data_IF_241562201676
#
_entry.id   IF_241562201676
#
_cell.length_a   1.000
_cell.length_b   1.000
_cell.length_c   1.000
_cell.angle_alpha   90.00
_cell.angle_beta   90.00
_cell.angle_gamma   90.00
#
_symmetry.space_group_name_H-M   'P 1'
#
loop_
_entity.id
_entity.type
_entity.pdbx_description
1 polymer ?
#
# COMPACT_ATOMS: atom_id res chain seq x y z
N UNK A 1 5.61 -19.24 -3.17
CA UNK A 1 6.43 -18.81 -4.03
C UNK A 1 6.30 -17.81 -4.74
N UNK A 2 7.15 -16.53 -4.39
CA UNK A 2 6.79 -15.05 -5.27
C UNK A 2 6.70 -15.41 -6.65
N UNK A 3 5.51 -14.75 -7.08
CA UNK A 3 5.06 -14.61 -8.51
C UNK A 3 5.67 -13.52 -9.04
N UNK A 4 5.99 -12.48 -8.46
CA UNK A 4 6.22 -11.36 -9.07
C UNK A 4 4.81 -9.99 -9.55
N UNK A 5 4.26 -10.50 -8.52
CA UNK A 5 2.70 -10.01 -9.14
C UNK A 5 2.66 -8.38 -8.04
N UNK A 6 2.15 -7.58 -8.60
CA UNK A 6 2.42 -6.45 -7.86
C UNK A 6 1.08 -5.54 -8.18
N UNK A 7 0.18 -5.06 -6.83
CA UNK A 7 -0.83 -4.04 -7.17
C UNK A 7 -0.63 -2.44 -6.33
N UNK A 8 -0.29 -1.67 -6.97
CA UNK A 8 -0.31 -0.42 -6.29
C UNK A 8 -1.39 0.68 -6.69
N UNK A 9 -2.17 1.04 -5.55
CA UNK A 9 -3.28 1.64 -5.77
C UNK A 9 -2.79 3.32 -5.45
N UNK A 10 -3.02 4.38 -5.73
CA UNK A 10 -2.22 5.48 -5.31
C UNK A 10 -1.09 5.96 -6.28
N UNK A 11 -0.87 4.72 -7.53
CA UNK A 11 0.28 5.17 -8.11
C UNK A 11 0.78 6.72 -8.67
N UNK A 12 -0.12 7.47 -8.81
CA UNK A 12 0.54 9.02 -9.33
C UNK A 12 0.26 10.21 -7.90
N UNK A 13 0.39 9.40 -6.90
CA UNK A 13 0.90 10.70 -6.02
C UNK A 13 1.78 10.95 -5.42
N UNK A 14 2.20 12.25 -4.92
CA UNK A 14 3.53 12.30 -4.67
C UNK A 14 4.49 13.15 -5.37
N UNK A 15 5.23 11.77 -6.43
CA UNK A 15 5.88 12.46 -7.17
C UNK A 15 5.56 13.32 -8.71
N UNK A 16 4.45 12.25 -9.27
CA UNK A 16 3.98 12.87 -10.52
C UNK A 16 2.97 14.09 -9.72
N UNK A 17 2.37 14.37 -8.87
CA UNK A 17 1.18 15.63 -8.39
C UNK A 17 2.89 17.01 -8.44
N UNK A 18 3.66 16.21 -7.76
CA UNK A 18 4.57 17.36 -7.53
C UNK A 18 5.15 18.11 -8.43
N UNK A 19 5.95 16.98 -9.17
CA UNK A 19 6.84 17.74 -10.28
C UNK A 19 6.42 17.10 -11.61
N UNK A 20 5.34 16.92 -11.92
CA UNK A 20 4.60 16.22 -13.25
C UNK A 20 5.30 15.32 -14.42
N UNK A 21 6.24 14.27 -13.11
CA UNK A 21 6.91 13.31 -13.96
C UNK A 21 7.19 12.40 -13.10
N UNK A 22 7.42 10.88 -13.21
CA UNK A 22 7.63 9.56 -12.56
C UNK A 22 9.18 10.11 -12.14
N UNK A 23 9.33 10.77 -10.68
CA UNK A 23 10.62 10.50 -10.38
C UNK A 23 11.28 9.86 -9.57
N UNK A 24 10.81 8.66 -9.94
CA UNK A 24 10.79 7.44 -9.24
C UNK A 24 10.42 6.18 -10.34
N UNK A 25 11.85 5.94 -10.22
CA UNK A 25 12.70 4.57 -10.72
C UNK A 25 12.26 3.22 -10.01
N UNK A 26 11.90 3.65 -8.83
CA UNK A 26 11.56 2.22 -7.97
C UNK A 26 10.98 2.57 -6.74
N UNK A 27 10.35 3.51 -6.91
CA UNK A 27 9.34 4.29 -5.66
C UNK A 27 8.61 4.18 -5.47
N UNK A 28 7.73 3.61 -3.89
CA UNK A 28 8.98 2.39 -3.70
C UNK A 28 8.26 1.86 -2.68
N UNK A 29 8.20 0.32 -2.87
CA UNK A 29 8.10 -0.34 -1.71
C UNK A 29 8.54 0.00 -0.49
N UNK A 30 8.67 0.22 0.38
CA UNK A 30 9.00 0.57 1.49
C UNK A 30 10.54 0.65 1.66
N UNK A 31 10.90 1.90 1.74
CA UNK A 31 12.02 2.00 2.58
C UNK A 31 11.90 1.53 3.45
N UNK A 32 12.87 0.12 3.55
CA UNK A 32 13.58 -1.33 4.12
C UNK A 32 14.11 -0.49 4.09
N UNK A 33 14.70 0.86 5.07
CA UNK A 33 16.11 1.75 5.07
C UNK A 33 16.80 0.61 6.24
N UNK A 34 18.14 -0.74 5.23
CA UNK A 34 18.82 -0.56 6.04
C UNK A 34 19.56 0.31 6.26
N UNK A 35 19.75 1.09 7.36
CA UNK A 35 20.50 2.24 7.51
C UNK A 35 22.11 1.91 7.36
N UNK A 36 22.46 0.61 7.21
CA UNK A 36 23.56 0.02 6.44
C UNK A 36 23.57 -0.01 4.96
N UNK A 37 23.17 0.13 4.09
CA UNK A 37 22.78 0.54 2.54
C UNK A 37 22.80 1.59 1.90
N UNK A 38 24.11 2.27 1.55
CA UNK A 38 24.09 3.65 0.60
C UNK A 38 22.32 3.79 -0.42
N UNK A 39 21.68 5.11 -0.08
CA UNK A 39 20.45 5.22 -1.49
C UNK A 39 20.92 4.60 -2.61
N UNK A 40 22.51 4.84 -3.24
CA UNK A 40 22.65 4.91 -4.37
C UNK A 40 23.02 3.24 -4.78
N UNK A 41 22.83 1.88 -4.06
CA UNK A 41 22.91 0.69 -3.98
C UNK A 41 21.37 0.62 -4.39
N UNK A 42 20.79 1.09 -2.89
CA UNK A 42 19.11 0.98 -2.87
C UNK A 42 18.70 1.15 -4.68
N UNK A 43 18.59 1.78 -4.68
CA UNK A 43 18.33 2.69 -6.23
C UNK A 43 19.15 1.87 -7.68
N UNK A 44 20.44 1.09 -7.06
CA UNK A 44 21.16 0.21 -8.36
C UNK A 44 19.99 -0.93 -8.78
N UNK A 45 19.87 -1.41 -7.60
CA UNK A 45 19.61 -2.79 -7.07
C UNK A 45 17.77 -2.67 -7.45
N UNK A 46 17.11 -1.25 -7.46
CA UNK A 46 15.47 -1.62 -7.80
C UNK A 46 15.64 -1.41 -9.90
N UNK A 47 16.52 -0.70 -10.14
CA UNK A 47 16.83 -0.94 -11.87
C UNK A 47 17.12 -2.12 -11.95
N UNK A 48 17.24 -3.00 -11.62
CA UNK A 48 17.72 -4.59 -12.10
C UNK A 48 16.55 -5.43 -12.05
N UNK A 49 15.69 -4.82 -10.84
CA UNK A 49 14.34 -5.51 -10.66
C UNK A 49 13.32 -5.71 -11.77
N UNK A 50 13.23 -4.21 -13.06
CA UNK A 50 12.56 -4.08 -13.51
C UNK A 50 11.83 -4.90 -14.40
N UNK A 51 12.55 -5.96 -15.31
CA UNK A 51 11.96 -6.93 -16.16
C UNK A 51 11.60 -8.27 -15.69
N UNK A 52 11.15 -8.29 -14.38
CA UNK A 52 10.51 -9.63 -14.00
C UNK A 52 9.30 -9.21 -13.16
N UNK A 53 8.86 -8.08 -12.58
CA UNK A 53 8.06 -7.68 -11.85
C UNK A 53 6.30 -7.66 -13.38
N UNK A 54 5.48 -8.21 -12.86
CA UNK A 54 3.95 -7.72 -13.31
C UNK A 54 3.27 -7.14 -12.51
N UNK A 55 1.83 -6.66 -13.03
CA UNK A 55 1.49 -5.78 -11.89
C UNK A 55 0.30 -4.68 -12.47
N UNK A 56 -0.48 -4.15 -11.47
CA UNK A 56 -1.62 -3.26 -12.34
C UNK A 56 -1.33 -2.22 -10.93
N UNK A 57 -1.25 -1.19 -11.90
CA UNK A 57 -1.33 0.55 -11.14
C UNK A 57 -3.01 0.78 -11.30
N UNK A 58 -3.32 1.26 -10.22
CA UNK A 58 -4.57 1.74 -10.30
C UNK A 58 -4.70 3.28 -10.07
N UNK A 59 -5.03 4.78 -10.79
CA UNK A 59 -4.89 5.86 -11.00
C UNK A 59 -6.34 6.67 -11.27
N UNK A 60 -6.87 7.08 -10.89
CA UNK A 60 -8.28 8.22 -11.80
C UNK A 60 -7.80 9.26 -12.16
N UNK A 61 -6.47 9.85 -12.47
CA UNK A 61 -5.75 11.12 -12.61
C UNK A 61 -5.87 11.00 -14.07
N UNK A 62 -6.52 11.54 -15.18
CA UNK A 62 -5.89 11.21 -16.69
C UNK A 62 -4.51 11.66 -17.00
N UNK A 63 -4.23 12.58 -16.72
CA UNK A 63 -2.79 13.36 -16.64
C UNK A 63 -1.65 12.06 -15.62
N UNK A 64 -1.98 12.13 -14.49
CA UNK A 64 -1.01 10.74 -14.32
C UNK A 64 -1.30 9.26 -14.69
N UNK A 65 -2.44 8.90 -15.23
CA UNK A 65 -2.07 7.82 -16.20
C UNK A 65 -1.38 7.76 -17.40
N UNK A 66 -1.60 9.01 -17.85
CA UNK A 66 -0.58 9.52 -19.56
C UNK A 66 1.22 9.50 -18.99
N UNK A 67 1.40 10.00 -17.70
CA UNK A 67 2.70 9.42 -17.46
C UNK A 67 3.00 8.22 -17.26
N UNK A 68 1.98 7.54 -16.28
CA UNK A 68 2.41 6.20 -15.99
C UNK A 68 2.50 5.28 -17.05
N UNK A 69 1.90 5.54 -17.77
CA UNK A 69 1.67 4.73 -19.44
C UNK A 69 2.85 4.70 -20.27
N UNK A 70 3.87 5.57 -20.44
CA UNK A 70 4.76 6.28 -20.74
C UNK A 70 5.93 5.37 -20.08
N UNK A 71 6.16 5.29 -18.95
CA UNK A 71 7.07 5.09 -18.34
C UNK A 71 7.45 3.38 -17.84
N UNK A 72 5.50 2.60 -17.74
CA UNK A 72 5.43 1.23 -17.32
C UNK A 72 4.98 0.85 -18.65
N UNK A 73 5.53 0.08 -19.69
CA UNK A 73 5.27 -0.22 -20.65
C UNK A 73 4.45 -1.96 -20.55
N UNK A 74 4.81 -2.22 -19.59
CA UNK A 74 4.53 -3.75 -19.46
C UNK A 74 3.51 -3.95 -18.31
N UNK A 75 3.00 -2.77 -17.67
CA UNK A 75 2.26 -2.46 -16.50
C UNK A 75 0.87 -2.47 -17.36
N UNK A 76 -0.38 -3.02 -16.58
CA UNK A 76 -1.87 -2.75 -16.69
C UNK A 76 -2.37 -1.56 -15.81
N UNK A 77 -2.69 -0.31 -16.18
CA UNK A 77 -3.08 0.77 -15.25
C UNK A 77 -4.87 0.91 -15.68
N UNK A 78 -5.24 0.93 -13.90
CA UNK A 78 -6.80 0.80 -14.33
C UNK A 78 -7.27 2.41 -13.57
N UNK A 79 -8.81 2.66 -13.65
CA UNK A 79 -8.86 3.59 -13.13
C UNK A 79 -8.91 3.53 -11.34
N UNK A 80 -9.82 4.82 -10.92
CA UNK A 80 -9.98 4.71 -9.73
C UNK A 80 -10.63 3.79 -9.00
N UNK A 81 -10.60 3.32 -7.89
CA UNK A 81 -11.21 2.11 -6.84
C UNK A 81 -11.75 2.66 -5.66
N UNK A 82 -12.76 1.71 -5.42
CA UNK A 82 -12.93 2.47 -3.83
C UNK A 82 -13.10 1.01 -3.15
N UNK A 83 -13.29 0.78 -1.85
CA UNK A 83 -13.87 -0.20 -0.85
C UNK A 83 -14.99 -0.96 -1.70
N UNK A 84 -16.03 -0.49 -2.06
CA UNK A 84 -17.25 -0.98 -2.78
C UNK A 84 -16.85 -2.02 -3.82
N UNK A 85 -15.40 -1.62 -4.82
CA UNK A 85 -15.56 -2.21 -6.19
C UNK A 85 -14.44 -3.09 -6.62
N UNK A 86 -13.34 -2.65 -5.38
CA UNK A 86 -11.81 -3.03 -5.77
C UNK A 86 -11.65 -4.33 -5.75
N UNK A 87 -12.31 -5.49 -4.94
CA UNK A 87 -12.50 -6.91 -5.65
C UNK A 87 -12.83 -7.55 -6.60
N UNK A 88 -14.01 -6.37 -7.14
CA UNK A 88 -14.35 -7.09 -8.38
C UNK A 88 -13.81 -6.34 -9.39
N UNK A 89 -12.79 -4.85 -9.15
CA UNK A 89 -11.61 -4.58 -10.40
C UNK A 89 -10.59 -5.69 -10.53
N UNK A 90 -10.00 -6.21 -9.52
CA UNK A 90 -8.83 -7.00 -9.67
C UNK A 90 -9.42 -8.14 -9.71
N UNK A 91 -10.70 -8.76 -9.88
CA UNK A 91 -11.21 -10.17 -10.58
C UNK A 91 -11.13 -9.75 -12.16
N UNK A 92 -11.79 -8.18 -12.51
CA UNK A 92 -12.08 -8.23 -13.90
C UNK A 92 -11.04 -8.42 -14.36
N UNK A 93 -9.76 -7.29 -14.06
CA UNK A 93 -8.38 -7.48 -14.63
C UNK A 93 -7.54 -8.48 -14.25
N UNK A 94 -7.86 -9.53 -13.96
CA UNK A 94 -7.39 -10.61 -14.22
C UNK A 94 -6.06 -10.89 -13.27
N UNK A 95 -6.34 -10.02 -12.06
CA UNK A 95 -5.09 -10.23 -11.23
C UNK A 95 -5.34 -11.51 -10.04
N UNK A 96 -4.42 -12.34 -10.13
CA UNK A 96 -4.50 -13.65 -9.17
C UNK A 96 -4.68 -13.27 -7.58
N UNK A 97 -5.36 -14.04 -7.28
CA UNK A 97 -5.51 -14.73 -5.73
C UNK A 97 -4.47 -14.18 -5.05
N UNK A 98 -3.22 -14.85 -5.51
CA UNK A 98 -1.79 -14.77 -4.37
C UNK A 98 -1.12 -13.36 -4.94
N UNK A 99 -1.09 -12.53 -4.68
CA UNK A 99 -0.50 -10.74 -4.96
C UNK A 99 0.93 -11.14 -3.92
N UNK A 100 1.68 -10.59 -4.64
CA UNK A 100 3.42 -10.41 -3.72
C UNK A 100 3.13 -9.19 -2.49
N UNK A 101 2.85 -8.04 -3.51
CA UNK A 101 2.69 -6.89 -3.10
C UNK A 101 1.41 -6.14 -3.23
N UNK A 102 0.62 -5.84 -2.10
CA UNK A 102 -0.67 -4.91 -2.24
C UNK A 102 -0.26 -3.38 -1.79
N UNK A 103 0.24 -2.26 -2.41
CA UNK A 103 0.35 -1.00 -1.86
C UNK A 103 -1.30 -0.77 -1.88
N UNK A 104 -1.88 0.41 -0.91
CA UNK A 104 -3.13 0.92 -0.82
C UNK A 104 -2.92 2.13 -0.46
N UNK A 105 -2.87 3.42 -0.79
CA UNK A 105 -2.63 4.73 -1.00
C UNK A 105 -3.22 5.67 -1.38
N UNK A 106 -4.86 6.11 -0.85
CA UNK A 106 -5.76 7.15 -1.40
C UNK A 106 -5.70 8.31 -0.57
N UNK A 107 -5.26 8.51 0.14
CA UNK A 107 -5.26 9.31 1.49
C UNK A 107 -6.93 9.28 2.06
N UNK A 108 -7.39 8.74 2.14
CA UNK A 108 -8.88 8.14 2.19
C UNK A 108 -9.50 6.43 2.90
N UNK A 109 -9.98 5.81 2.02
CA UNK A 109 -10.84 4.84 2.62
C UNK A 109 -9.89 3.64 2.80
N UNK A 110 -8.51 3.90 3.03
CA UNK A 110 -7.53 2.42 2.43
C UNK A 110 -7.90 1.08 3.70
N UNK A 111 -8.30 1.33 4.79
CA UNK A 111 -8.11 0.27 6.11
C UNK A 111 -9.35 -0.49 5.03
N UNK A 112 -10.53 0.30 5.12
CA UNK A 112 -12.05 -0.68 4.03
C UNK A 112 -11.82 -1.23 2.93
N UNK A 113 -10.89 -0.55 2.20
CA UNK A 113 -10.78 -0.77 0.37
C UNK A 113 -9.49 -2.43 0.82
N UNK A 114 -8.34 -2.55 1.70
CA UNK A 114 -7.48 -3.46 2.10
C UNK A 114 -8.48 -4.73 2.66
N UNK A 115 -9.50 -4.42 3.69
CA UNK A 115 -10.34 -5.27 3.86
C UNK A 115 -10.74 -6.07 3.24
N UNK A 116 -11.80 -5.05 2.35
CA UNK A 116 -12.55 -5.50 1.63
C UNK A 116 -12.00 -6.76 0.30
N UNK A 117 -10.84 -6.44 0.10
CA UNK A 117 -9.90 -6.90 -0.67
C UNK A 117 -9.48 -8.70 -0.28
N UNK A 118 -9.12 -8.49 1.28
CA UNK A 118 -8.58 -9.99 1.82
C UNK A 118 -9.90 -10.53 1.79
N UNK A 119 -11.41 -10.02 2.44
CA UNK A 119 -12.53 -11.19 2.71
C UNK A 119 -12.88 -11.40 1.40
N UNK A 120 -12.77 -10.56 0.34
CA UNK A 120 -13.16 -11.43 -0.97
C UNK A 120 -11.83 -12.77 -1.41
N UNK A 121 -11.08 -13.02 -0.78
CA UNK A 121 -10.44 -14.55 -0.97
C UNK A 121 -8.99 -13.37 -1.27
N UNK A 122 -8.90 -12.52 -1.79
CA UNK A 122 -7.09 -12.41 -1.93
C UNK A 122 -6.40 -12.70 -0.98
N UNK A 123 -5.28 -12.89 -1.19
CA UNK A 123 -3.99 -12.81 -0.17
C UNK A 123 -2.38 -12.58 -0.60
N UNK A 124 -2.41 -11.20 -0.37
CA UNK A 124 -1.50 -10.55 -0.36
C UNK A 124 -0.41 -10.93 0.40
N UNK A 125 0.49 -10.99 -0.04
CA UNK A 125 2.10 -11.68 0.99
C UNK A 125 2.37 -10.40 2.19
N UNK A 126 2.46 -9.23 1.34
CA UNK A 126 2.76 -7.62 1.98
C UNK A 126 1.66 -6.97 1.35
N UNK A 127 1.24 -6.18 2.26
CA UNK A 127 0.66 -4.99 2.46
C UNK A 127 0.75 -4.08 3.07
N UNK A 128 0.67 -2.49 2.05
CA UNK A 128 1.23 -1.46 2.77
C UNK A 128 -0.56 -0.77 2.61
N UNK A 129 -0.64 0.01 3.61
CA UNK A 129 -1.48 0.57 3.71
C UNK A 129 -1.62 1.83 4.29
N UNK A 130 -2.34 3.05 3.92
CA UNK A 130 -2.07 4.28 4.86
C UNK A 130 -3.22 4.49 6.13
N UNK A 131 -2.74 4.82 7.21
CA UNK A 131 -3.72 5.12 8.36
C UNK A 131 -3.64 6.21 8.79
N UNK A 132 -4.44 6.38 9.70
CA UNK A 132 -4.71 7.82 10.50
C UNK A 132 -3.47 7.94 11.64
N UNK A 133 -2.97 8.75 11.58
CA UNK A 133 -1.85 9.24 12.40
C UNK A 133 -2.59 9.76 14.37
N UNK A 134 -3.61 10.73 13.57
CA UNK A 134 -4.24 11.34 14.96
C UNK A 134 -5.00 10.59 15.94
N UNK A 135 -5.13 9.25 15.93
CA UNK A 135 -5.27 8.03 16.67
C UNK A 135 -4.72 7.24 17.19
N UNK A 136 -3.81 7.56 18.26
CA UNK A 136 -2.51 7.03 18.38
C UNK A 136 -2.79 5.59 18.63
N UNK A 137 -1.72 4.69 18.87
CA UNK A 137 -2.09 3.46 19.70
C UNK A 137 -2.29 3.90 21.58
N UNK A 138 -3.30 2.77 21.94
CA UNK A 138 -3.94 1.92 21.49
C UNK A 138 -5.66 2.37 20.99
N UNK A 139 -5.69 3.56 20.18
CA UNK A 139 -7.15 3.90 20.10
C UNK A 139 -7.10 3.37 19.35
N UNK A 140 -8.42 2.48 18.90
CA UNK A 140 -9.33 1.81 18.40
C UNK A 140 -10.42 2.69 17.87
N UNK A 141 -9.88 3.47 16.25
CA UNK A 141 -10.79 4.15 15.51
C UNK A 141 -10.94 3.83 14.17
N UNK A 142 -12.19 4.00 13.20
CA UNK A 142 -12.45 3.93 12.26
C UNK A 142 -13.59 4.77 11.47
N UNK A 143 -13.07 5.39 10.89
CA UNK A 143 -14.11 5.87 9.65
C UNK A 143 -15.02 4.99 8.72
N UNK A 144 -16.31 4.35 9.10
CA UNK A 144 -16.32 3.34 7.65
C UNK A 144 -16.53 3.99 6.21
N UNK A 145 -16.24 3.30 5.03
CA UNK A 145 -16.40 3.87 3.41
C UNK A 145 -17.82 3.88 3.56
N UNK A 146 -18.42 5.24 3.06
CA UNK A 146 -19.47 5.84 2.98
C UNK A 146 -19.89 5.96 1.50
N UNK A 147 -20.30 5.59 0.50
CA UNK A 147 -20.13 6.06 -0.84
C UNK A 147 -20.52 6.80 -1.35
N UNK A 148 -19.57 7.86 -2.24
CA UNK A 148 -19.48 9.80 -2.33
C UNK A 148 -18.95 10.25 -1.47
N UNK A 149 -18.70 10.02 0.13
CA UNK A 149 -18.48 11.10 0.69
C UNK A 149 -17.15 11.22 0.35
N UNK A 150 -16.26 10.17 -0.31
CA UNK A 150 -14.93 10.40 -0.55
C UNK A 150 -14.77 10.52 -2.33
N UNK A 151 -13.77 11.64 -2.48
CA UNK A 151 -13.29 11.01 -4.04
C UNK A 151 -11.95 11.03 -3.99
N UNK A 152 -11.06 10.38 -4.70
CA UNK A 152 -9.83 10.23 -4.76
C UNK A 152 -8.87 10.49 -5.62
N UNK A 153 -8.04 11.54 -5.30
CA UNK A 153 -7.87 12.61 -6.18
C UNK A 153 -8.42 14.14 -5.89
N UNK A 154 -9.66 14.37 -4.98
CA UNK A 154 -9.92 15.79 -4.65
C UNK A 154 -9.39 16.31 -3.67
N UNK A 155 -8.63 17.00 -3.56
CA UNK A 155 -8.18 17.63 -2.28
C UNK A 155 -9.86 18.57 -2.02
N UNK A 156 -10.35 17.80 -1.01
CA UNK A 156 -11.99 18.91 -0.82
C UNK A 156 -11.77 19.03 1.00
N UNK A 157 -12.65 20.30 1.55
CA UNK A 157 -11.58 20.87 2.39
C UNK A 157 -11.69 19.94 3.94
N UNK A 158 -10.90 20.15 4.78
CA UNK A 158 -10.78 20.44 6.12
C UNK A 158 -12.02 19.84 7.09
N UNK A 159 -11.35 19.34 8.16
CA UNK A 159 -12.20 18.59 9.29
C UNK A 159 -12.53 17.26 8.71
N UNK A 160 -12.87 16.90 7.71
CA UNK A 160 -13.48 15.47 6.89
C UNK A 160 -12.22 14.49 7.17
N UNK A 161 -10.83 15.37 6.60
CA UNK A 161 -9.33 14.42 7.19
C UNK A 161 -9.23 14.15 8.36
N UNK A 162 -10.20 14.90 9.10
CA UNK A 162 -9.58 14.59 10.82
C UNK A 162 -10.21 12.52 11.41
N UNK A 163 -11.06 12.08 10.09
CA UNK A 163 -11.31 11.23 10.13
C UNK A 163 -11.15 10.33 9.03
N UNK A 164 -10.25 10.53 7.92
CA UNK A 164 -10.12 9.42 7.06
C UNK A 164 -9.15 8.13 7.68
N UNK A 165 -9.50 7.57 6.84
CA UNK A 165 -9.28 5.88 6.94
C UNK A 165 -9.37 5.58 8.68
N UNK A 166 -8.75 4.85 9.16
CA UNK A 166 -8.69 3.89 10.65
C UNK A 166 -7.49 4.43 11.44
N UNK A 167 -7.56 3.81 12.70
CA UNK A 167 -5.89 4.13 13.46
C UNK A 167 -5.67 3.08 12.76
N UNK A 168 -3.98 2.68 13.74
CA UNK A 168 -3.28 1.61 13.73
C UNK A 168 -3.53 0.52 14.35
N UNK A 169 -4.34 0.53 15.20
CA UNK A 169 -4.48 -0.28 16.19
C UNK A 169 -5.96 -0.76 15.84
N UNK A 170 -6.25 -0.05 15.18
CA UNK A 170 -7.93 -0.42 14.34
C UNK A 170 -7.39 -2.07 13.33
N UNK A 171 -6.64 -1.18 12.70
CA UNK A 171 -6.24 -1.74 11.16
C UNK A 171 -5.77 -2.94 11.63
N UNK A 172 -4.55 -3.12 12.87
CA UNK A 172 -3.84 -4.20 13.20
C UNK A 172 -4.64 -5.12 13.56
N UNK A 173 -5.62 -5.29 14.38
CA UNK A 173 -6.46 -5.79 14.85
C UNK A 173 -7.35 -6.23 14.25
N UNK A 174 -7.67 -5.79 13.33
CA UNK A 174 -8.41 -6.61 11.60
C UNK A 174 -7.28 -7.73 10.77
N UNK A 175 -6.22 -6.76 10.79
CA UNK A 175 -5.45 -7.21 9.39
C UNK A 175 -4.69 -8.80 10.45
N UNK A 176 -4.75 -8.79 12.20
CA UNK A 176 -4.30 -9.82 12.81
C UNK A 176 -5.48 -10.78 12.41
N UNK A 177 -6.80 -10.80 12.86
CA UNK A 177 -7.70 -11.76 12.44
C UNK A 177 -7.72 -12.16 10.95
N UNK A 178 -7.38 -11.72 10.10
CA UNK A 178 -6.64 -11.99 8.92
C UNK A 178 -5.54 -13.52 8.37
N UNK A 179 -4.92 -12.95 9.83
CA UNK A 179 -3.52 -13.78 9.77
C UNK A 179 -2.39 -13.40 9.22
N UNK A 180 -2.39 -11.94 9.48
CA UNK A 180 -1.54 -10.70 9.14
C UNK A 180 -0.78 -10.09 10.24
N UNK A 181 0.65 -10.06 10.35
CA UNK A 181 1.35 -9.14 11.52
C UNK A 181 1.64 -7.54 10.95
N UNK A 182 1.99 -6.96 11.53
CA UNK A 182 2.25 -5.67 11.23
C UNK A 182 3.85 -5.73 11.51
N UNK A 183 4.16 -5.46 10.50
CA UNK A 183 5.76 -5.38 9.98
C UNK A 183 6.82 -4.08 10.71
N UNK A 184 5.96 -2.97 9.78
CA UNK A 184 6.97 -2.11 10.07
C UNK A 184 5.54 -0.50 9.77
N UNK A 185 5.87 0.61 10.94
CA UNK A 185 5.41 1.94 10.49
C UNK A 185 6.41 2.51 9.91
N UNK A 186 5.87 3.43 9.11
CA UNK A 186 6.58 4.41 8.74
C UNK A 186 5.80 5.73 8.35
N UNK A 187 5.80 6.60 9.38
CA UNK A 187 5.04 7.64 9.43
C UNK A 187 3.32 7.34 8.99
N UNK A 188 2.77 7.76 7.44
CA UNK A 188 1.05 7.24 7.70
C UNK A 188 1.21 5.85 7.07
N UNK A 189 2.33 5.27 6.61
CA UNK A 189 2.34 3.79 6.34
C UNK A 189 2.54 2.43 7.11
N UNK A 190 1.53 2.01 6.84
CA UNK A 190 1.70 0.54 7.72
C UNK A 190 2.21 -0.62 6.85
N UNK A 191 3.28 -1.75 7.20
CA UNK A 191 3.20 -2.69 6.08
C UNK A 191 2.89 -3.83 7.24
N UNK A 192 2.02 -4.65 6.71
CA UNK A 192 1.44 -5.80 7.40
C UNK A 192 2.18 -6.73 6.48
N UNK A 193 2.89 -8.49 6.91
CA UNK A 193 2.68 -9.64 6.20
C UNK A 193 2.22 -10.64 6.67
N UNK A 194 1.87 -11.46 5.77
CA UNK A 194 1.54 -12.44 6.26
C UNK A 194 1.89 -13.65 7.48
N UNK A 195 1.58 -14.01 8.69
CA UNK A 195 1.78 -14.43 9.97
C UNK A 195 2.63 -15.32 9.17
N UNK A 196 2.52 -16.43 8.24
CA UNK A 196 3.40 -17.43 7.55
C UNK A 196 4.94 -17.04 7.31
N UNK A 197 5.01 -15.73 6.29
CA UNK A 197 6.32 -15.55 6.22
C UNK A 197 6.63 -14.32 7.24
N UNK A 198 6.08 -13.96 8.51
CA UNK A 198 6.59 -13.63 9.14
C UNK A 198 7.60 -14.65 10.03
N UNK A 199 6.84 -15.81 10.44
CA UNK A 199 7.67 -16.58 11.37
C UNK A 199 8.65 -17.50 10.76
N UNK A 200 8.50 -17.59 9.32
CA UNK A 200 9.83 -17.98 8.30
C UNK A 200 11.28 -16.66 8.64
N UNK A 201 10.87 -15.69 8.70
CA UNK A 201 11.59 -14.67 8.27
C UNK A 201 12.17 -14.04 9.68
N UNK A 202 11.77 -14.04 11.00
CA UNK A 202 12.19 -13.69 12.08
C UNK A 202 13.08 -15.37 12.57
N UNK A 203 12.76 -16.48 11.91
CA UNK A 203 13.42 -17.45 12.59
C UNK A 203 15.00 -17.59 11.94
N UNK A 204 15.01 -16.35 10.51
CA UNK A 204 16.13 -16.32 9.64
C UNK A 204 17.11 -15.08 9.93
N UNK A 205 16.04 -14.32 10.49
CA UNK A 205 16.90 -12.87 10.66
C UNK A 205 16.72 -12.63 12.47
N UNK A 206 17.38 -12.39 12.69
CA UNK A 206 17.35 -11.48 14.08
C UNK A 206 16.11 -9.74 13.56
N UNK A 207 15.20 -9.52 14.77
CA UNK A 207 14.64 -8.08 14.53
C UNK A 207 15.16 -7.58 15.12
N UNK A 208 15.78 -6.71 14.37
CA UNK A 208 16.04 -5.04 15.40
C UNK A 208 14.61 -4.75 15.93
N UNK A 209 14.81 -4.40 17.03
CA UNK A 209 13.43 -4.45 17.63
C UNK A 209 13.27 -2.60 17.92
N UNK A 210 13.95 -2.47 17.26
CA UNK A 210 14.43 -0.01 16.67
C UNK A 210 12.78 -0.17 16.71
N UNK A 211 12.07 -0.81 16.02
CA UNK A 211 10.38 -0.22 15.64
C UNK A 211 9.66 -0.27 16.62
N UNK A 212 10.21 0.23 17.82
CA UNK A 212 9.75 0.57 18.91
C UNK A 212 9.22 2.16 19.14
N UNK A 213 9.95 2.74 18.06
CA UNK A 213 9.77 3.92 18.44
C UNK A 213 8.20 4.89 18.63
N UNK A 214 6.91 4.18 18.65
CA UNK A 214 5.69 4.59 18.70
C UNK A 214 5.27 3.60 19.84
N UNK A 215 6.04 3.14 20.32
CA UNK A 215 5.23 2.18 21.59
C UNK A 215 5.95 2.20 23.00
N UNK A 216 6.22 3.64 22.77
CA UNK A 216 7.02 3.97 24.25
C UNK A 216 7.01 5.33 24.39
#
# INVERSE_FOLDING_TARGET
KISGHIVNVGAGDGCIEAYNRECDEANEFLELADPMVPMSDVRSRTRAIDTKFKGHLYEPNEKNVAILSATYKNISIGGGVDASNFARILQSDGVPHNIDFLKYDTDAQDCDSVLAVIDAGFQPLLVLAEFNLLFPPPIGFNLPYTKGLYTWAKRTPYAVQLGNECSLSFLSKQMGVRGYVLLQVDWWDALFVTSQVYQTAFSLFPIYDDLTWWLY
#
